data_IF_781090493964
#
_entry.id   IF_781090493964
#
_cell.length_a   1.000
_cell.length_b   1.000
_cell.length_c   1.000
_cell.angle_alpha   90.00
_cell.angle_beta   90.00
_cell.angle_gamma   90.00
#
_symmetry.space_group_name_H-M   'P 1'
#
loop_
_entity.id
_entity.type
_entity.pdbx_description
1 polymer ?
#
# COMPACT_ATOMS: atom_id res chain seq x y z
N UNK A 1 -31.90 -12.95 -0.58
CA UNK A 1 -31.87 -11.54 -0.54
C UNK A 1 -30.12 -11.06 -0.17
N UNK A 2 -30.12 -10.02 -1.10
CA UNK A 2 -29.03 -9.36 -0.25
C UNK A 2 -29.02 -8.43 0.40
N UNK A 3 -27.90 -8.75 1.14
CA UNK A 3 -27.10 -7.85 1.82
C UNK A 3 -27.86 -6.13 1.99
N UNK A 4 -28.08 -5.60 2.91
CA UNK A 4 -28.25 -4.21 2.84
C UNK A 4 -27.16 -3.38 2.74
N UNK A 5 -27.28 -2.76 1.68
CA UNK A 5 -25.80 -1.59 1.16
C UNK A 5 -25.56 -1.31 2.47
N UNK A 6 -24.01 -1.18 2.49
CA UNK A 6 -23.31 -0.21 3.87
C UNK A 6 -23.82 1.01 3.47
N UNK A 7 -24.18 2.04 4.74
CA UNK A 7 -24.35 3.37 4.69
C UNK A 7 -22.92 4.18 4.33
N UNK A 8 -22.89 4.90 3.24
CA UNK A 8 -21.68 5.41 2.85
C UNK A 8 -21.04 6.26 4.41
N UNK A 9 -19.70 5.65 4.26
CA UNK A 9 -18.95 5.76 5.90
C UNK A 9 -18.47 7.14 5.48
N UNK A 10 -18.54 8.15 6.20
CA UNK A 10 -18.02 9.68 5.94
C UNK A 10 -16.54 9.11 6.11
N UNK A 11 -16.10 9.83 5.28
CA UNK A 11 -14.15 9.73 4.77
C UNK A 11 -13.67 10.13 6.39
N UNK A 12 -13.27 9.36 7.26
CA UNK A 12 -12.38 9.59 8.48
C UNK A 12 -11.77 11.38 8.69
N UNK A 13 -10.96 11.44 7.59
CA UNK A 13 -9.99 12.41 6.85
C UNK A 13 -8.73 11.74 7.09
N UNK A 14 -7.45 12.56 7.55
CA UNK A 14 -6.09 12.14 7.55
C UNK A 14 -6.04 11.24 8.89
N UNK A 15 -5.61 10.53 8.85
CA UNK A 15 -5.48 9.21 10.44
C UNK A 15 -3.88 9.90 11.58
N UNK A 16 -4.24 11.09 11.73
CA UNK A 16 -2.99 11.96 12.43
C UNK A 16 -2.65 11.42 13.46
N UNK A 17 -3.15 10.39 14.40
CA UNK A 17 -3.42 8.95 15.55
C UNK A 17 -2.67 7.65 15.05
N UNK A 18 -2.76 7.56 13.71
CA UNK A 18 -2.42 6.33 13.53
C UNK A 18 -1.37 5.88 14.38
N UNK A 19 -1.12 4.69 15.15
CA UNK A 19 0.14 4.73 15.57
C UNK A 19 0.28 2.95 15.18
N UNK A 20 1.58 2.45 14.72
CA UNK A 20 1.30 1.50 14.29
C UNK A 20 2.23 0.96 15.36
N UNK A 21 1.99 -1.15 15.92
CA UNK A 21 2.53 -0.87 17.20
C UNK A 21 3.19 -1.65 16.02
N UNK A 22 4.59 -1.90 15.86
CA UNK A 22 5.05 -3.00 15.50
C UNK A 22 5.94 -3.99 16.61
N UNK A 23 5.87 -5.38 16.00
CA UNK A 23 6.28 -6.18 16.88
C UNK A 23 7.38 -7.33 16.12
N UNK A 24 8.50 -6.52 16.01
CA UNK A 24 9.77 -6.84 15.36
C UNK A 24 11.03 -6.96 16.49
N UNK A 25 10.70 -6.63 17.40
CA UNK A 25 11.75 -6.92 18.56
C UNK A 25 11.38 -8.06 19.72
N UNK A 26 13.20 -8.41 19.56
CA UNK A 26 13.11 -9.77 19.69
C UNK A 26 12.81 -10.20 21.88
N UNK A 27 11.91 -8.88 22.24
CA UNK A 27 11.93 -8.10 23.65
C UNK A 27 9.91 -8.99 23.82
N UNK A 28 9.45 -9.06 22.40
CA UNK A 28 8.03 -9.59 22.95
C UNK A 28 7.80 -10.69 22.59
N UNK A 29 6.70 -10.95 23.94
CA UNK A 29 6.17 -12.45 23.72
C UNK A 29 5.57 -13.24 22.35
N UNK A 30 5.00 -12.26 21.51
CA UNK A 30 4.37 -12.61 20.17
C UNK A 30 5.40 -12.83 19.26
N UNK A 31 6.77 -13.09 19.60
CA UNK A 31 7.90 -13.06 19.21
C UNK A 31 8.12 -14.96 19.15
N UNK A 32 7.69 -15.46 20.26
CA UNK A 32 7.77 -17.16 20.58
C UNK A 32 6.62 -17.45 19.65
N UNK A 33 5.43 -17.25 19.36
CA UNK A 33 4.66 -17.46 18.25
C UNK A 33 5.54 -17.80 16.56
N UNK A 34 5.90 -16.26 16.72
CA UNK A 34 6.40 -16.70 15.33
C UNK A 34 7.71 -17.07 15.51
N UNK A 35 8.47 -17.33 16.29
CA UNK A 35 9.94 -18.44 16.36
C UNK A 35 9.29 -19.69 16.29
N UNK A 36 8.07 -20.17 17.13
CA UNK A 36 7.77 -21.77 16.66
C UNK A 36 7.07 -21.69 15.76
N UNK A 37 6.25 -20.90 14.74
CA UNK A 37 6.03 -21.36 13.56
C UNK A 37 7.00 -20.76 12.35
N UNK A 38 8.51 -20.51 12.13
CA UNK A 38 8.74 -19.48 11.72
C UNK A 38 9.01 -20.16 10.05
N UNK A 39 8.88 -21.62 10.13
CA UNK A 39 8.66 -22.13 8.64
C UNK A 39 7.33 -22.28 7.93
N UNK A 40 6.50 -21.65 8.67
CA UNK A 40 5.11 -21.79 7.86
C UNK A 40 4.70 -19.90 7.50
N UNK A 41 5.51 -19.05 8.33
CA UNK A 41 5.77 -17.49 8.21
C UNK A 41 6.33 -16.95 7.18
N UNK A 42 6.18 -16.15 6.12
CA UNK A 42 6.45 -15.80 5.00
C UNK A 42 7.93 -14.23 5.96
N UNK A 43 8.74 -14.46 5.72
CA UNK A 43 9.86 -14.17 6.45
C UNK A 43 10.03 -12.72 5.92
N UNK A 44 9.51 -11.63 7.09
CA UNK A 44 9.62 -9.86 6.50
C UNK A 44 10.38 -8.99 7.70
N UNK A 45 11.91 -9.42 7.56
CA UNK A 45 12.70 -9.02 8.60
C UNK A 45 13.80 -8.33 8.16
N UNK A 46 13.85 -7.71 6.92
CA UNK A 46 14.60 -6.56 6.28
C UNK A 46 14.47 -5.51 6.50
N UNK A 47 15.25 -4.30 6.11
CA UNK A 47 15.83 -3.03 6.78
C UNK A 47 16.36 -2.29 5.69
N UNK A 48 15.31 -1.49 4.41
CA UNK A 48 13.68 -1.18 4.48
C UNK A 48 13.20 -3.23 4.44
N UNK A 49 11.84 -3.13 5.11
CA UNK A 49 11.08 -4.19 5.05
C UNK A 49 10.59 -4.72 3.53
N UNK A 50 10.69 -3.26 2.71
CA UNK A 50 10.21 -3.62 1.43
C UNK A 50 10.12 -2.59 0.33
N UNK A 51 9.69 -2.31 -0.65
CA UNK A 51 9.74 -1.16 -1.37
C UNK A 51 7.95 -1.05 -1.94
N UNK A 52 7.51 0.27 -1.56
CA UNK A 52 6.07 0.20 -1.89
C UNK A 52 5.69 1.44 -3.11
N UNK A 53 5.24 0.75 -3.83
CA UNK A 53 4.76 2.15 -4.85
C UNK A 53 3.67 2.25 -4.78
N UNK A 54 2.80 3.38 -4.92
CA UNK A 54 1.83 3.90 -4.71
C UNK A 54 1.09 4.64 -5.55
N UNK A 55 0.63 4.35 -6.83
CA UNK A 55 -0.23 4.81 -7.96
C UNK A 55 -1.14 5.71 -7.30
N UNK A 56 -1.66 7.32 -7.81
CA UNK A 56 -2.79 7.64 -7.09
C UNK A 56 -3.27 8.88 -8.64
N UNK A 57 -3.96 7.98 -8.91
CA UNK A 57 -4.95 9.04 -10.15
C UNK A 57 -6.59 9.56 -9.59
N UNK A 58 -6.08 10.69 -9.40
CA UNK A 58 -7.12 11.75 -8.70
C UNK A 58 -8.08 12.46 -10.37
N UNK A 59 -7.37 12.66 -11.42
CA UNK A 59 -7.76 13.54 -12.53
C UNK A 59 -7.70 12.74 -14.05
N UNK A 60 -8.82 12.78 -14.42
CA UNK A 60 -9.16 12.40 -15.86
C UNK A 60 -9.60 13.04 -16.52
N UNK A 61 -9.48 12.74 -17.93
CA UNK A 61 -10.15 13.75 -19.13
C UNK A 61 -10.94 13.55 -19.36
N UNK A 62 -12.05 12.38 -19.02
CA UNK A 62 -13.30 11.81 -19.56
C UNK A 62 -13.54 11.33 -18.56
N UNK A 63 -13.52 11.32 -17.19
CA UNK A 63 -14.47 10.72 -16.12
C UNK A 63 -14.16 11.50 -14.56
N UNK A 64 -15.55 11.41 -14.09
CA UNK A 64 -14.87 12.17 -12.46
C UNK A 64 -14.02 12.23 -12.22
N UNK A 65 -13.85 13.47 -11.38
CA UNK A 65 -11.99 13.93 -10.22
C UNK A 65 -12.31 12.64 -9.18
N UNK A 66 -11.61 11.78 -8.99
CA UNK A 66 -11.87 11.45 -7.65
C UNK A 66 -11.34 11.83 -6.00
N UNK A 67 -12.21 13.07 -5.80
CA UNK A 67 -12.19 13.49 -4.69
C UNK A 67 -12.20 13.03 -3.06
N UNK A 68 -10.76 13.34 -2.62
CA UNK A 68 -10.89 11.97 -1.65
C UNK A 68 -9.44 11.34 -1.42
N UNK A 69 -9.03 11.02 -2.76
CA UNK A 69 -7.83 10.05 -2.65
C UNK A 69 -6.38 10.30 -2.23
N UNK A 70 -6.56 11.85 -2.04
CA UNK A 70 -5.02 11.98 -1.84
C UNK A 70 -5.13 11.83 -0.04
N UNK A 71 -6.49 11.89 0.59
CA UNK A 71 -6.17 11.42 2.10
C UNK A 71 -5.57 10.16 2.15
N UNK A 72 -6.58 9.05 1.32
CA UNK A 72 -6.36 7.73 0.89
C UNK A 72 -4.68 7.54 1.13
N UNK A 73 -4.06 8.51 -0.21
CA UNK A 73 -2.95 8.11 -0.31
C UNK A 73 -1.74 8.59 0.60
N UNK A 74 -2.51 9.57 1.40
CA UNK A 74 -1.46 10.18 2.66
C UNK A 74 -1.42 9.07 3.43
N UNK A 75 -2.75 8.53 4.12
CA UNK A 75 -2.82 7.63 5.21
C UNK A 75 -2.10 6.05 4.35
N UNK A 76 -1.85 5.79 3.69
CA UNK A 76 -1.40 4.64 2.71
C UNK A 76 0.51 4.51 2.93
N UNK A 77 0.97 6.32 2.76
CA UNK A 77 1.69 6.20 3.10
C UNK A 77 2.00 6.35 4.37
N UNK A 78 1.62 7.08 5.24
CA UNK A 78 1.91 7.22 6.59
C UNK A 78 1.72 5.66 7.32
N UNK A 79 1.16 4.99 6.89
CA UNK A 79 0.94 3.40 7.26
C UNK A 79 1.97 2.55 6.42
N UNK A 80 2.40 2.56 5.77
CA UNK A 80 3.67 1.60 5.35
C UNK A 80 5.00 2.80 5.56
N UNK A 81 5.03 3.65 5.82
CA UNK A 81 6.22 4.27 6.66
C UNK A 81 6.30 3.99 7.55
N UNK A 82 5.28 3.94 8.62
CA UNK A 82 5.68 3.61 9.52
C UNK A 82 5.82 1.74 10.12
N UNK A 83 5.54 0.90 9.03
CA UNK A 83 6.09 -0.51 9.29
C UNK A 83 7.05 -0.77 8.33
N UNK A 84 7.87 0.27 7.73
CA UNK A 84 9.29 0.45 7.37
C UNK A 84 9.50 -0.45 6.08
N UNK A 85 8.20 0.18 5.51
CA UNK A 85 8.55 -0.02 3.95
C UNK A 85 9.26 1.17 2.89
N UNK A 86 9.81 1.19 2.16
CA UNK A 86 10.41 2.93 0.88
C UNK A 86 9.45 3.53 0.45
N UNK A 87 8.63 3.96 0.49
CA UNK A 87 7.76 4.31 -0.28
C UNK A 87 7.25 5.34 -1.73
N UNK A 88 7.28 5.36 -2.70
CA UNK A 88 7.33 6.12 -4.08
C UNK A 88 5.92 6.14 -4.19
N UNK A 89 5.80 7.54 -4.18
CA UNK A 89 4.13 8.28 -4.55
C UNK A 89 4.31 8.72 -6.10
N UNK A 90 3.47 8.17 -7.05
CA UNK A 90 2.66 8.73 -8.50
C UNK A 90 1.76 8.59 -8.80
N UNK A 91 1.51 10.49 -9.03
CA UNK A 91 0.37 10.91 -9.82
C UNK A 91 0.11 10.89 -11.10
N UNK A 92 -1.81 10.71 -11.43
CA UNK A 92 -2.20 10.82 -12.28
C UNK A 92 -1.28 10.37 -13.61
N UNK A 93 -1.31 8.86 -13.53
CA UNK A 93 -0.53 7.98 -14.73
C UNK A 93 -1.68 7.61 -15.69
N UNK A 94 -0.95 7.67 -17.05
CA UNK A 94 -1.74 7.04 -18.06
C UNK A 94 -1.49 6.04 -17.83
N UNK A 95 -2.43 5.14 -18.60
CA UNK A 95 -2.31 3.56 -18.19
C UNK A 95 -0.74 2.88 -19.04
N UNK A 96 -0.38 3.62 -20.08
CA UNK A 96 0.86 3.17 -20.57
C UNK A 96 2.46 3.14 -19.22
N UNK A 97 1.69 5.05 -18.87
CA UNK A 97 2.94 5.31 -17.55
C UNK A 97 2.73 4.36 -16.55
N UNK A 98 1.22 3.72 -15.85
CA UNK A 98 1.73 3.29 -15.24
C UNK A 98 2.26 1.54 -14.83
N UNK A 99 1.82 0.90 -16.34
CA UNK A 99 3.17 0.18 -16.81
C UNK A 99 4.32 0.01 -16.96
N UNK A 100 4.68 1.23 -17.30
CA UNK A 100 6.23 1.65 -17.40
C UNK A 100 6.32 1.94 -15.83
N UNK A 101 6.01 2.14 -14.98
CA UNK A 101 6.16 2.15 -13.80
C UNK A 101 6.19 1.35 -13.13
N UNK A 102 5.26 0.56 -12.97
CA UNK A 102 5.30 -0.60 -12.60
C UNK A 102 6.56 -1.78 -13.19
N UNK A 103 6.66 -1.53 -14.21
CA UNK A 103 7.92 -2.53 -14.72
C UNK A 103 9.64 -1.77 -14.15
N UNK A 104 9.53 -0.23 -14.00
CA UNK A 104 10.43 0.21 -13.67
C UNK A 104 10.72 -0.03 -12.30
N UNK A 105 10.03 -0.09 -11.31
CA UNK A 105 9.89 -0.69 -9.85
C UNK A 105 9.79 -1.75 -10.03
N UNK A 106 9.32 -2.97 -10.29
CA UNK A 106 9.72 -4.19 -10.47
C UNK A 106 11.29 -5.04 -10.65
N UNK A 107 12.43 -3.78 -11.37
CA UNK A 107 13.33 -4.19 -11.53
C UNK A 107 14.26 -3.34 -10.96
N UNK A 108 13.55 -2.64 -10.05
CA UNK A 108 14.60 -1.59 -8.79
C UNK A 108 15.82 -3.08 -8.22
N UNK A 109 16.95 -2.98 -8.43
CA UNK A 109 17.80 -3.24 -7.79
C UNK A 109 17.95 -3.54 -5.99
N UNK A 110 16.89 -2.31 -5.40
CA UNK A 110 17.03 -2.62 -4.17
C UNK A 110 15.81 -3.35 -3.68
N UNK A 111 14.98 -4.22 -4.37
CA UNK A 111 14.41 -5.48 -4.26
C UNK A 111 15.38 -6.69 -3.87
N UNK A 112 16.67 -6.52 -4.36
CA UNK A 112 17.11 -7.76 -3.74
C UNK A 112 17.70 -7.78 -2.42
N UNK A 113 17.22 -6.59 -1.54
CA UNK A 113 18.06 -6.44 -0.37
C UNK A 113 16.58 -6.26 0.75
N UNK A 114 15.44 -6.14 0.08
CA UNK A 114 13.88 -6.19 0.56
C UNK A 114 13.70 -7.48 1.09
N UNK A 115 12.68 -7.88 1.84
CA UNK A 115 12.04 -9.16 1.71
C UNK A 115 10.80 -9.11 1.10
N UNK A 116 10.11 -8.09 0.94
CA UNK A 116 8.61 -7.70 0.05
C UNK A 116 8.65 -6.54 -0.37
N UNK A 117 7.34 -6.83 -1.40
CA UNK A 117 6.94 -5.49 -2.52
C UNK A 117 5.17 -5.48 -2.28
N UNK A 118 5.05 -3.82 -2.09
CA UNK A 118 3.67 -3.63 -2.04
C UNK A 118 3.28 -2.55 -3.38
N UNK A 119 2.38 -2.93 -4.07
CA UNK A 119 2.32 -1.84 -5.17
C UNK A 119 0.72 -1.59 -4.95
N UNK A 120 -0.26 -0.54 -4.96
CA UNK A 120 -1.43 0.12 -4.78
C UNK A 120 -1.67 0.97 -5.68
N UNK A 121 -3.04 0.53 -6.15
CA UNK A 121 -3.11 1.24 -7.17
C UNK A 121 -5.06 1.93 -6.98
N UNK A 122 -4.88 3.51 -7.05
CA UNK A 122 -6.08 4.12 -6.50
C UNK A 122 -6.32 4.76 -7.68
N UNK A 123 -7.16 4.21 -8.54
CA UNK A 123 -7.88 4.49 -9.74
C UNK A 123 -9.12 4.43 -9.80
N UNK A 124 -9.75 4.54 -11.00
CA UNK A 124 -11.01 4.35 -11.57
C UNK A 124 -11.43 2.69 -11.95
N UNK A 125 -11.80 1.89 -11.69
CA UNK A 125 -12.16 0.79 -12.51
C UNK A 125 -13.75 0.58 -13.25
N UNK A 126 -12.99 -0.77 -14.04
CA UNK A 126 -14.59 -1.16 -14.58
C UNK A 126 -14.28 -2.88 -14.69
N UNK A 127 -14.85 -3.38 -15.24
CA UNK A 127 -15.04 -4.57 -15.41
C UNK A 127 -13.77 -5.21 -15.90
N UNK A 128 -12.81 -5.69 -15.31
CA UNK A 128 -11.51 -6.32 -15.56
C UNK A 128 -10.35 -5.24 -15.58
N UNK A 129 -10.59 -4.46 -15.60
CA UNK A 129 -9.63 -3.50 -15.67
C UNK A 129 -9.59 -2.37 -14.88
N UNK A 130 -8.55 -1.46 -15.06
CA UNK A 130 -8.23 -0.48 -14.09
C UNK A 130 -8.10 1.14 -14.88
N UNK A 131 -8.75 1.66 -14.76
CA UNK A 131 -8.87 3.20 -15.69
C UNK A 131 -8.11 4.33 -15.20
#
# INVERSE_FOLDING_TARGET
PLPPCLPPMHPAGILEDLRVDVVDSNSCPQMDMYLRNRDLIYPNFSTPKGLCLIINNENFASMPRRHGTEIDCTNLRNLFGQIGYSVVIENDLTCKEMLSRVRTFANDPAHRFASSAIVVVLTHGERDQLL
#
